data_IF_388265903608
#
_entry.id   IF_388265903608
#
_cell.length_a   1.000
_cell.length_b   1.000
_cell.length_c   1.000
_cell.angle_alpha   90.00
_cell.angle_beta   90.00
_cell.angle_gamma   90.00
#
_symmetry.space_group_name_H-M   'P 1'
#
loop_
_entity.id
_entity.type
_entity.pdbx_description
1 polymer ?
#
# COMPACT_ATOMS: atom_id res chain seq x y z
N UNK A 1 -4.08 11.52 -24.58
CA UNK A 1 -3.15 11.03 -23.36
C UNK A 1 -2.71 12.59 -22.93
N UNK A 2 -3.37 12.64 -21.42
CA UNK A 2 -3.05 14.17 -20.70
C UNK A 2 -1.57 14.34 -20.65
N UNK A 3 -1.08 15.76 -20.96
CA UNK A 3 -0.11 16.57 -20.20
C UNK A 3 -0.03 16.67 -18.56
N UNK A 4 0.88 16.32 -18.32
CA UNK A 4 1.04 16.47 -16.74
C UNK A 4 2.05 17.57 -16.27
N UNK A 5 2.01 18.77 -15.74
CA UNK A 5 3.23 19.66 -15.44
C UNK A 5 3.48 19.30 -13.77
N UNK A 6 5.12 18.35 -13.89
CA UNK A 6 5.11 17.95 -12.52
C UNK A 6 6.38 18.50 -12.27
N UNK A 7 6.08 19.26 -10.69
CA UNK A 7 7.15 19.49 -9.88
C UNK A 7 8.29 18.61 -9.62
N UNK A 8 9.54 18.79 -9.11
CA UNK A 8 10.21 17.70 -9.12
C UNK A 8 10.23 16.53 -7.63
N UNK A 9 8.99 17.62 -6.68
CA UNK A 9 8.48 16.49 -5.92
C UNK A 9 7.83 15.39 -5.74
N UNK A 10 6.92 15.90 -7.07
CA UNK A 10 5.72 15.39 -7.87
C UNK A 10 6.64 14.18 -8.36
N UNK A 11 7.85 13.95 -8.75
CA UNK A 11 9.08 13.20 -9.42
C UNK A 11 9.34 12.19 -8.16
N UNK A 12 9.61 12.69 -7.66
CA UNK A 12 10.06 11.83 -6.17
C UNK A 12 9.32 11.06 -6.16
N UNK A 13 8.07 11.44 -5.57
CA UNK A 13 6.59 10.84 -4.89
C UNK A 13 6.54 9.48 -5.83
N UNK A 14 6.19 9.89 -7.61
CA UNK A 14 6.01 8.69 -8.48
C UNK A 14 7.33 7.65 -8.53
N UNK A 15 8.66 8.26 -8.14
CA UNK A 15 9.72 7.23 -8.07
C UNK A 15 9.52 6.28 -7.22
N UNK A 16 9.40 6.74 -5.33
CA UNK A 16 8.57 5.68 -4.81
C UNK A 16 7.56 5.00 -5.40
N UNK A 17 6.23 5.62 -5.69
CA UNK A 17 5.26 4.63 -5.52
C UNK A 17 5.79 3.68 -6.83
N UNK A 18 6.58 4.06 -8.02
CA UNK A 18 6.87 2.77 -8.93
C UNK A 18 7.36 1.31 -8.14
N UNK A 19 8.43 2.13 -7.12
CA UNK A 19 9.13 1.43 -6.47
C UNK A 19 8.83 0.52 -5.46
N UNK A 20 7.77 1.06 -4.74
CA UNK A 20 6.87 0.28 -3.93
C UNK A 20 5.78 -1.03 -4.67
N UNK A 21 5.34 -0.21 -6.23
CA UNK A 21 4.58 -1.18 -6.85
C UNK A 21 5.64 -2.04 -7.09
N UNK A 22 6.78 -2.44 -8.02
CA UNK A 22 7.75 -3.45 -8.41
C UNK A 22 7.74 -4.84 -6.68
N UNK A 23 8.52 -3.32 -5.72
CA UNK A 23 8.74 -4.87 -4.51
C UNK A 23 6.95 -5.72 -4.06
N UNK A 24 5.84 -4.97 -4.51
CA UNK A 24 4.61 -5.95 -4.47
C UNK A 24 4.43 -7.08 -5.39
N UNK A 25 5.08 -6.46 -6.84
CA UNK A 25 5.47 -7.38 -7.46
C UNK A 25 6.05 -8.66 -7.03
N UNK A 26 7.36 -8.11 -6.80
CA UNK A 26 8.40 -9.64 -6.56
C UNK A 26 7.63 -10.23 -5.07
N UNK A 27 6.66 -9.74 -4.30
CA UNK A 27 6.79 -10.44 -3.23
C UNK A 27 5.04 -11.02 -3.31
N UNK A 28 4.19 -11.01 -4.24
CA UNK A 28 3.06 -11.97 -5.61
C UNK A 28 3.60 -12.80 -6.37
N UNK A 29 4.86 -12.55 -6.44
CA UNK A 29 5.54 -13.35 -7.11
C UNK A 29 6.16 -14.54 -6.61
N UNK A 30 7.24 -14.22 -5.34
CA UNK A 30 7.67 -15.51 -4.39
C UNK A 30 6.10 -16.09 -3.87
N UNK A 31 4.73 -15.61 -3.28
CA UNK A 31 3.85 -15.89 -2.82
C UNK A 31 3.24 -16.99 -3.72
N UNK A 32 2.89 -16.64 -5.40
CA UNK A 32 2.47 -17.70 -6.02
C UNK A 32 3.51 -19.21 -6.36
N UNK A 33 4.56 -18.72 -6.15
CA UNK A 33 5.77 -19.95 -6.06
C UNK A 33 5.63 -20.64 -4.84
N UNK A 34 5.57 -20.08 -3.46
CA UNK A 34 6.13 -20.86 -2.64
C UNK A 34 4.69 -20.88 -1.39
N UNK A 35 3.60 -20.44 -1.83
CA UNK A 35 2.30 -20.07 -1.24
C UNK A 35 2.65 -18.90 -0.28
N UNK A 36 1.63 -18.92 0.94
CA UNK A 36 1.46 -17.91 2.27
C UNK A 36 1.65 -18.41 3.27
N UNK A 37 2.00 -19.80 3.57
CA UNK A 37 2.37 -20.15 4.98
C UNK A 37 3.99 -20.78 4.62
N UNK A 38 4.62 -21.23 5.34
CA UNK A 38 5.88 -22.16 5.81
C UNK A 38 5.85 -22.78 7.29
N UNK A 39 6.31 -23.77 6.88
CA UNK A 39 6.51 -24.79 8.69
C UNK A 39 7.88 -24.12 9.52
N UNK A 40 7.46 -23.86 10.53
CA UNK A 40 8.61 -23.47 11.48
C UNK A 40 9.34 -24.63 12.36
N UNK A 41 10.64 -24.15 12.63
CA UNK A 41 11.13 -25.13 13.50
C UNK A 41 10.41 -25.95 14.52
N UNK A 42 8.95 -25.41 15.00
CA UNK A 42 8.69 -25.88 15.90
C UNK A 42 7.52 -27.01 15.26
N UNK A 43 7.28 -27.05 14.41
CA UNK A 43 5.87 -28.07 13.05
C UNK A 43 4.92 -27.33 13.17
N UNK A 44 5.46 -25.53 13.36
CA UNK A 44 3.24 -24.91 13.55
C UNK A 44 3.91 -23.99 11.78
N UNK A 45 2.52 -23.48 11.33
CA UNK A 45 1.73 -22.48 10.20
C UNK A 45 2.59 -21.40 10.77
N UNK A 46 3.36 -20.70 10.16
CA UNK A 46 3.84 -19.23 9.95
C UNK A 46 3.46 -18.71 8.56
N UNK A 47 2.68 -17.69 8.90
CA UNK A 47 2.68 -16.67 7.67
C UNK A 47 4.13 -16.59 6.95
N UNK A 48 4.48 -15.89 5.79
CA UNK A 48 5.68 -16.05 4.84
C UNK A 48 5.91 -14.39 5.03
N UNK A 49 7.49 -14.38 5.04
CA UNK A 49 7.47 -12.89 5.64
C UNK A 49 7.22 -11.91 4.07
N UNK A 50 6.51 -12.83 3.03
CA UNK A 50 6.59 -11.89 1.59
C UNK A 50 4.97 -11.32 1.99
N UNK A 51 3.91 -12.08 2.49
CA UNK A 51 2.88 -11.57 2.67
C UNK A 51 1.99 -10.26 3.57
N UNK A 52 3.58 -10.04 4.03
CA UNK A 52 3.53 -8.44 4.86
C UNK A 52 4.04 -7.99 3.62
N UNK A 53 5.55 -8.00 3.51
CA UNK A 53 5.56 -7.09 2.05
C UNK A 53 5.03 -6.81 0.58
N UNK A 54 3.97 -7.61 0.39
CA UNK A 54 2.90 -7.49 -0.73
C UNK A 54 1.81 -6.51 0.17
N UNK A 55 1.37 -6.53 1.57
CA UNK A 55 0.41 -5.88 1.97
C UNK A 55 0.73 -4.42 2.20
N UNK A 56 2.46 -4.58 2.48
CA UNK A 56 2.84 -2.78 2.87
C UNK A 56 2.92 -2.41 1.48
N UNK A 57 4.04 -2.75 0.70
CA UNK A 57 3.98 -2.78 -0.68
C UNK A 57 2.71 -1.75 -1.04
N UNK A 58 1.42 -2.20 -0.85
CA UNK A 58 0.44 -2.34 -1.99
C UNK A 58 -0.25 -0.61 -1.13
N UNK A 59 -0.19 -0.62 0.51
CA UNK A 59 -0.92 0.49 1.25
C UNK A 59 0.17 1.34 0.96
N UNK A 60 1.30 1.54 0.37
CA UNK A 60 2.65 2.58 0.26
C UNK A 60 2.24 3.16 -1.08
N UNK A 61 2.17 2.44 -2.37
CA UNK A 61 1.55 3.33 -2.85
C UNK A 61 0.42 3.37 -3.68
N UNK A 62 -0.66 3.28 -2.76
CA UNK A 62 -2.31 3.47 -2.35
C UNK A 62 -1.72 4.89 -1.86
N UNK A 63 -0.93 5.10 -0.70
CA UNK A 63 -0.47 6.62 -0.13
C UNK A 63 0.20 7.57 -0.78
N UNK A 64 1.35 6.79 -1.65
CA UNK A 64 2.04 7.92 -2.91
C UNK A 64 0.95 8.06 -4.22
N UNK A 65 0.18 7.34 -4.24
CA UNK A 65 -0.71 8.17 -5.62
C UNK A 65 -1.19 9.15 -5.13
N UNK A 66 -2.14 9.01 -3.85
CA UNK A 66 -3.05 9.91 -3.21
C UNK A 66 -2.62 10.92 -3.03
N UNK A 67 -1.14 10.96 -2.39
CA UNK A 67 -0.06 12.55 -2.28
C UNK A 67 -0.28 13.00 -4.00
N UNK A 68 0.37 12.25 -4.68
CA UNK A 68 0.68 12.58 -6.38
C UNK A 68 -0.07 13.73 -6.60
N UNK A 69 -1.76 12.81 -6.32
CA UNK A 69 -2.86 13.54 -6.82
C UNK A 69 -3.14 14.00 -8.37
N UNK A 70 -2.35 12.80 -9.08
CA UNK A 70 -3.20 13.00 -10.77
C UNK A 70 -4.35 12.94 -10.65
N UNK A 71 -5.16 12.81 -9.97
CA UNK A 71 -6.69 12.61 -10.37
C UNK A 71 -7.91 13.84 -10.16
N UNK A 72 -6.99 15.05 -10.02
CA UNK A 72 -8.11 16.26 -9.28
C UNK A 72 -8.06 17.33 -10.97
N UNK A 73 -9.16 17.01 -11.43
CA UNK A 73 -9.93 17.58 -12.38
C UNK A 73 -10.51 18.30 -11.70
N UNK A 74 -10.79 19.64 -11.36
CA UNK A 74 -11.76 20.78 -10.49
C UNK A 74 -11.62 21.35 -8.96
N UNK A 75 -12.47 22.05 -9.06
CA UNK A 75 -12.53 22.66 -7.72
C UNK A 75 -12.65 21.51 -6.58
N UNK A 76 -11.53 21.68 -5.44
CA UNK A 76 -10.88 20.78 -4.39
C UNK A 76 -12.20 20.37 -3.35
N UNK A 77 -13.27 19.25 -3.10
CA UNK A 77 -13.75 19.12 -2.49
C UNK A 77 -12.68 18.30 -1.59
N UNK A 78 -12.22 19.24 0.03
CA UNK A 78 -11.17 18.42 0.82
C UNK A 78 -11.29 17.35 0.85
N UNK A 79 -10.27 16.34 1.12
CA UNK A 79 -10.01 15.02 0.58
C UNK A 79 -10.91 14.78 2.01
N UNK A 80 -12.47 13.95 1.57
CA UNK A 80 -13.09 12.91 2.36
C UNK A 80 -12.30 12.22 3.42
N UNK A 81 -12.50 12.53 4.66
CA UNK A 81 -11.78 11.85 5.54
C UNK A 81 -12.40 10.87 5.84
N UNK A 82 -11.30 9.68 6.43
CA UNK A 82 -11.81 8.26 6.45
C UNK A 82 -12.69 8.12 7.17
N UNK A 83 -14.14 6.97 6.75
CA UNK A 83 -15.31 6.80 7.55
C UNK A 83 -15.25 6.37 8.99
N UNK A 84 -15.23 7.66 10.24
CA UNK A 84 -15.06 7.58 11.06
C UNK A 84 -16.25 6.42 11.21
N UNK A 85 -16.91 5.26 11.55
CA UNK A 85 -18.24 4.92 12.33
C UNK A 85 -18.11 5.31 13.87
N UNK A 86 -19.47 6.49 13.94
CA UNK A 86 -19.26 6.99 15.43
C UNK A 86 -19.47 5.45 16.44
N UNK A 87 -18.41 5.37 17.35
CA UNK A 87 -18.77 4.22 18.42
C UNK A 87 -17.60 3.35 18.15
N UNK A 88 -17.02 2.84 17.04
CA UNK A 88 -15.46 2.37 16.80
C UNK A 88 -14.31 2.17 17.94
N UNK A 89 -14.94 2.32 19.11
CA UNK A 89 -14.11 2.51 20.47
C UNK A 89 -13.21 0.93 20.81
N UNK A 90 -12.48 0.99 19.77
CA UNK A 90 -11.40 -0.36 20.11
C UNK A 90 -11.26 -0.58 21.48
N UNK A 91 -12.13 -1.45 22.28
CA UNK A 91 -11.70 -1.62 24.09
C UNK A 91 -10.78 -2.42 23.95
N UNK A 92 -9.70 -1.79 24.24
CA UNK A 92 -8.61 -2.72 24.74
C UNK A 92 -8.87 -3.58 26.17
N UNK A 93 -9.20 -4.95 25.54
CA UNK A 93 -10.02 -5.66 26.70
C UNK A 93 -8.59 -5.92 27.62
N UNK A 94 -8.66 -6.40 28.74
CA UNK A 94 -7.84 -6.80 30.03
C UNK A 94 -6.10 -6.11 30.23
#
# INVERSE_FOLDING_TARGET
MGEFDLEQHHLHLLVLACEALDRGADAREALAKHGSTFIDRYNQPRARPEVAIARDASIQFARLLRELGLDVEGPTESPRPPRVVPGSHRRKGV
#
